data_IF_389382382778
#
_entry.id   IF_389382382778
#
_cell.length_a   1.000
_cell.length_b   1.000
_cell.length_c   1.000
_cell.angle_alpha   90.00
_cell.angle_beta   90.00
_cell.angle_gamma   90.00
#
_symmetry.space_group_name_H-M   'P 1'
#
loop_
_entity.id
_entity.type
_entity.pdbx_description
1 polymer ?
#
# COMPACT_ATOMS: atom_id res chain seq x y z
N UNK A 1 15.78 0.27 20.63
CA UNK A 1 15.31 1.14 19.55
C UNK A 1 15.80 1.03 18.30
N UNK A 2 17.14 0.13 18.48
CA UNK A 2 17.04 -0.89 17.49
C UNK A 2 15.80 -1.74 16.56
N UNK A 3 15.50 -2.65 17.55
CA UNK A 3 14.26 -3.24 17.45
C UNK A 3 13.46 -3.08 16.65
N UNK A 4 12.75 -2.10 17.23
CA UNK A 4 11.74 -0.68 16.51
C UNK A 4 11.68 -0.61 15.30
N UNK A 5 13.30 0.11 15.06
CA UNK A 5 13.03 0.27 13.47
C UNK A 5 13.41 -0.91 12.71
N UNK A 6 13.80 -2.04 12.88
CA UNK A 6 13.41 -3.35 12.01
C UNK A 6 12.09 -3.86 12.17
N UNK A 7 11.35 -3.68 13.09
CA UNK A 7 10.13 -3.49 12.45
C UNK A 7 9.39 -2.83 12.37
N UNK A 8 9.31 -2.04 12.08
CA UNK A 8 9.15 -0.56 11.24
C UNK A 8 9.56 -0.37 9.65
N UNK A 9 10.61 -1.56 9.58
CA UNK A 9 10.79 -1.59 7.97
C UNK A 9 10.69 -2.43 7.58
N UNK A 10 10.27 -3.47 8.10
CA UNK A 10 9.49 -4.96 7.89
C UNK A 10 8.00 -4.56 7.33
N UNK A 11 7.28 -3.68 8.05
CA UNK A 11 5.83 -3.31 7.98
C UNK A 11 6.03 -2.59 6.50
N UNK A 12 7.01 -1.55 6.55
CA UNK A 12 6.93 -0.68 5.11
C UNK A 12 7.35 -2.32 3.68
N UNK A 13 8.14 -2.57 4.35
CA UNK A 13 8.70 -3.42 3.28
C UNK A 13 7.35 -4.97 3.20
N UNK A 14 6.82 -5.19 3.54
CA UNK A 14 5.44 -5.99 3.71
C UNK A 14 3.99 -4.78 2.41
N UNK A 15 4.40 -3.62 3.33
CA UNK A 15 3.01 -2.79 2.22
C UNK A 15 3.87 -2.69 0.98
N UNK A 16 4.96 -2.23 0.67
CA UNK A 16 5.81 -2.02 -0.57
C UNK A 16 5.17 -3.72 -1.33
N UNK A 17 5.50 -4.36 -0.98
CA UNK A 17 5.64 -5.97 -1.56
C UNK A 17 4.14 -6.35 -1.78
N UNK A 18 3.51 -5.70 -0.82
CA UNK A 18 1.64 -5.53 -1.16
C UNK A 18 1.39 -4.83 -2.42
N UNK A 19 1.63 -3.92 -2.52
CA UNK A 19 1.76 -2.71 -3.69
C UNK A 19 1.85 -3.67 -5.06
N UNK A 20 3.58 -3.88 -4.48
CA UNK A 20 4.18 -3.98 -6.27
C UNK A 20 3.87 -5.60 -6.71
N UNK A 21 2.89 -6.34 -5.64
CA UNK A 21 1.80 -7.74 -6.04
C UNK A 21 1.04 -7.09 -6.85
N UNK A 22 0.14 -6.22 -6.34
CA UNK A 22 -1.01 -5.41 -6.72
C UNK A 22 -0.61 -4.95 -8.30
N UNK A 23 0.44 -4.53 -8.45
CA UNK A 23 0.79 -3.57 -9.74
C UNK A 23 1.04 -4.54 -10.63
N UNK A 24 1.59 -5.68 -10.64
CA UNK A 24 2.18 -6.68 -11.54
C UNK A 24 1.14 -7.93 -11.64
N UNK A 25 0.67 -8.45 -10.52
CA UNK A 25 -0.34 -9.72 -10.34
C UNK A 25 -1.99 -8.98 -10.81
N UNK A 26 -2.10 -8.05 -10.44
CA UNK A 26 -3.59 -7.46 -10.94
C UNK A 26 -3.84 -6.41 -11.94
N UNK A 27 -2.76 -6.35 -12.92
CA UNK A 27 -2.68 -5.44 -13.79
C UNK A 27 -3.83 -5.71 -15.35
N UNK A 28 -4.53 -6.52 -14.99
CA UNK A 28 -5.74 -6.31 -15.94
C UNK A 28 -7.16 -6.01 -15.39
N UNK A 29 -7.28 -5.74 -14.04
CA UNK A 29 -8.07 -5.12 -13.11
C UNK A 29 -7.81 -3.99 -12.59
N UNK A 30 -6.80 -3.40 -12.23
CA UNK A 30 -6.38 -2.13 -12.34
C UNK A 30 -6.29 -1.21 -13.86
N UNK A 31 -6.34 -2.30 -15.22
CA UNK A 31 -6.43 -1.69 -16.21
C UNK A 31 -8.14 -1.57 -16.53
N UNK A 32 -8.48 -2.07 -16.17
CA UNK A 32 -10.18 -2.14 -15.87
C UNK A 32 -10.36 -0.84 -15.37
N UNK A 33 -9.91 -0.15 -13.75
CA UNK A 33 -10.20 0.70 -13.14
C UNK A 33 -9.58 1.99 -13.80
N UNK A 34 -8.69 1.83 -14.90
CA UNK A 34 -8.45 2.97 -15.82
C UNK A 34 -8.70 3.30 -16.85
N UNK A 35 -9.16 2.67 -17.54
CA UNK A 35 -10.26 2.68 -18.72
C UNK A 35 -11.39 3.96 -18.62
N UNK A 36 -12.02 4.37 -17.54
CA UNK A 36 -13.20 5.29 -17.47
C UNK A 36 -13.57 5.34 -15.75
N UNK A 37 -13.33 5.67 -14.91
CA UNK A 37 -13.80 5.94 -14.03
C UNK A 37 -13.45 7.50 -13.17
N UNK A 38 -14.61 8.18 -12.68
CA UNK A 38 -13.94 9.58 -11.79
C UNK A 38 -13.15 8.99 -11.09
N UNK A 39 -12.45 10.46 -10.59
CA UNK A 39 -11.35 10.24 -9.89
C UNK A 39 -11.75 9.67 -8.27
N UNK A 40 -13.02 9.55 -7.89
CA UNK A 40 -13.52 9.46 -6.73
C UNK A 40 -13.60 7.50 -6.53
N UNK A 41 -14.51 7.30 -7.72
CA UNK A 41 -14.41 5.93 -8.19
C UNK A 41 -13.47 5.07 -7.97
N UNK A 42 -12.08 5.55 -8.72
CA UNK A 42 -10.92 5.12 -8.22
C UNK A 42 -10.85 5.29 -7.21
N UNK A 43 -10.58 5.56 -6.45
CA UNK A 43 -10.29 6.18 -4.61
C UNK A 43 -10.65 4.74 -4.18
N UNK A 44 -11.96 4.86 -4.08
CA UNK A 44 -13.29 3.95 -3.44
C UNK A 44 -12.44 2.65 -4.02
N UNK A 45 -12.06 2.05 -5.25
CA UNK A 45 -11.85 1.22 -5.90
C UNK A 45 -10.53 0.72 -4.95
N UNK A 46 -9.51 1.38 -4.95
CA UNK A 46 -7.87 1.25 -4.47
C UNK A 46 -7.98 1.35 -2.99
N UNK A 47 -9.10 1.85 -2.26
CA UNK A 47 -9.43 1.99 -0.89
C UNK A 47 -9.62 0.01 -0.68
N UNK A 48 -10.80 -0.44 -1.01
CA UNK A 48 -11.30 -1.32 -1.00
C UNK A 48 -10.37 -2.38 -1.41
N UNK A 49 -9.69 -2.58 -2.32
CA UNK A 49 -8.61 -3.12 -2.80
C UNK A 49 -7.26 -3.81 -1.52
N UNK A 50 -6.85 -1.99 -0.96
CA UNK A 50 -6.16 -2.34 -0.23
C UNK A 50 -6.69 -2.77 1.58
N UNK A 51 -7.73 -2.92 1.50
CA UNK A 51 -8.58 -2.98 2.61
C UNK A 51 -8.58 -4.66 2.43
N UNK A 52 -8.90 -5.44 1.20
CA UNK A 52 -8.69 -7.03 0.68
C UNK A 52 -7.63 -7.35 1.13
N UNK A 53 -6.65 -6.91 0.89
CA UNK A 53 -5.00 -7.24 0.87
C UNK A 53 -4.47 -6.95 2.22
N UNK A 54 -5.02 -6.14 3.13
CA UNK A 54 -4.58 -6.06 4.39
C UNK A 54 -5.24 -7.23 5.09
N UNK A 55 -6.71 -7.41 4.97
CA UNK A 55 -7.06 -8.96 5.50
C UNK A 55 -6.48 -10.28 5.11
N UNK A 56 -6.24 -9.66 3.40
CA UNK A 56 -5.87 -11.23 3.37
C UNK A 56 -4.29 -11.59 3.83
N UNK A 57 -3.50 -10.49 3.80
CA UNK A 57 -2.09 -10.21 4.84
C UNK A 57 -2.54 -11.45 5.98
N UNK A 58 -3.14 -10.96 6.56
CA UNK A 58 -3.76 -11.40 8.15
C UNK A 58 -3.77 -13.03 8.30
N UNK A 59 -4.22 -13.41 6.73
CA UNK A 59 -4.67 -15.30 7.09
C UNK A 59 -2.98 -15.61 6.82
N UNK A 60 -2.01 -14.81 5.90
CA UNK A 60 -0.89 -15.36 6.06
C UNK A 60 0.56 -14.92 7.27
N UNK A 61 0.14 -13.65 7.64
CA UNK A 61 0.48 -13.11 9.10
C UNK A 61 -0.18 -12.30 9.86
N UNK A 62 -0.77 -13.11 10.55
CA UNK A 62 -2.10 -12.85 11.96
C UNK A 62 -1.51 -11.65 12.96
N UNK A 63 -0.10 -11.84 13.36
CA UNK A 63 1.11 -11.35 14.31
C UNK A 63 0.93 -9.95 13.57
N UNK A 64 1.44 -8.81 14.58
CA UNK A 64 1.81 -7.71 14.48
C UNK A 64 3.41 -7.67 14.32
N UNK A 65 3.83 -6.98 13.38
CA UNK A 65 5.05 -7.18 13.12
C UNK A 65 5.73 -5.92 13.82
N UNK A 66 4.97 -5.07 14.41
CA UNK A 66 5.50 -4.21 15.51
C UNK A 66 5.47 -4.22 16.77
N UNK A 67 6.31 -4.59 17.68
CA UNK A 67 5.91 -5.09 19.00
C UNK A 67 5.25 -3.67 20.66
N UNK A 68 5.37 -2.98 19.94
CA UNK A 68 5.04 -1.67 21.08
C UNK A 68 3.43 -0.85 20.38
N UNK A 69 2.57 -0.28 21.12
CA UNK A 69 1.65 0.21 20.00
C UNK A 69 1.93 1.17 19.70
N UNK A 70 3.05 2.25 19.89
CA UNK A 70 3.45 3.41 19.82
C UNK A 70 4.26 3.18 18.35
N UNK A 71 4.97 1.91 17.80
CA UNK A 71 5.50 1.78 16.59
C UNK A 71 4.25 0.85 15.64
N UNK A 72 3.16 0.35 15.97
CA UNK A 72 2.26 -0.22 15.26
C UNK A 72 1.39 1.22 14.90
N UNK A 73 1.16 1.95 15.64
CA UNK A 73 0.77 3.66 14.90
C UNK A 73 1.80 4.43 14.43
N UNK A 74 2.71 4.43 14.77
CA UNK A 74 4.00 5.02 13.44
C UNK A 74 3.81 4.42 12.30
N UNK A 75 3.74 2.83 12.08
CA UNK A 75 3.73 2.24 11.11
C UNK A 75 2.83 3.20 10.75
N UNK A 76 1.32 2.70 10.69
CA UNK A 76 -0.05 3.21 10.50
C UNK A 76 0.09 4.67 9.56
N UNK A 77 1.10 5.63 9.99
CA UNK A 77 1.28 6.72 9.40
C UNK A 77 2.37 6.87 8.46
N UNK A 78 3.72 5.96 8.66
CA UNK A 78 4.71 6.37 7.86
C UNK A 78 4.40 5.14 6.87
N UNK A 79 4.03 4.04 6.78
CA UNK A 79 3.88 2.88 5.90
C UNK A 79 3.24 3.39 5.07
N UNK A 80 1.99 3.95 5.32
CA UNK A 80 1.62 4.61 3.78
C UNK A 80 2.03 5.76 3.47
N UNK A 81 3.35 6.78 4.08
CA UNK A 81 3.50 7.99 3.49
C UNK A 81 4.31 7.53 2.86
N UNK A 82 5.70 6.22 3.22
CA UNK A 82 6.40 5.55 2.39
C UNK A 82 5.83 4.99 1.12
N UNK A 83 5.13 4.12 1.38
CA UNK A 83 4.44 3.60 0.20
C UNK A 83 3.85 4.65 -0.78
N UNK A 84 3.15 5.55 -0.80
CA UNK A 84 2.94 6.76 -1.32
C UNK A 84 3.91 7.09 -2.52
N UNK A 85 5.07 7.73 -1.81
CA UNK A 85 5.97 8.18 -2.15
C UNK A 85 6.55 7.55 -3.10
N UNK A 86 6.92 6.01 -2.61
CA UNK A 86 7.79 4.54 -3.56
C UNK A 86 6.22 4.96 -4.74
N UNK A 87 5.55 5.25 -4.57
CA UNK A 87 4.70 5.12 -5.70
C UNK A 87 4.80 6.13 -7.01
N UNK A 88 4.84 7.15 -6.13
CA UNK A 88 5.06 8.28 -7.47
C UNK A 88 6.70 8.55 -7.39
N UNK A 89 7.29 8.03 -6.81
CA UNK A 89 8.91 7.58 -7.55
C UNK A 89 8.69 6.71 -8.90
N UNK A 90 8.17 6.09 -8.61
CA UNK A 90 8.32 4.47 -9.95
C UNK A 90 7.51 5.41 -10.87
N UNK A 91 6.27 6.19 -11.09
CA UNK A 91 5.16 6.86 -12.02
C UNK A 91 6.13 8.03 -12.49
N UNK A 92 6.96 8.56 -11.76
CA UNK A 92 8.12 9.83 -11.85
C UNK A 92 9.23 9.00 -13.01
N UNK A 93 10.06 8.08 -12.97
CA UNK A 93 10.54 7.24 -13.55
C UNK A 93 10.30 6.53 -14.82
N UNK A 94 8.99 6.03 -14.83
CA UNK A 94 8.25 5.57 -15.69
C UNK A 94 7.93 6.79 -17.02
N UNK A 95 7.61 7.67 -16.43
CA UNK A 95 7.12 9.03 -17.34
C UNK A 95 8.82 9.28 -18.31
N UNK A 96 9.74 9.36 -17.11
CA UNK A 96 10.67 9.65 -17.68
C UNK A 96 11.46 8.33 -19.19
N UNK A 97 10.87 7.41 -18.87
CA UNK A 97 11.08 6.38 -19.86
C UNK A 97 10.32 6.41 -20.71
N UNK A 98 9.14 6.93 -21.10
CA UNK A 98 8.17 6.70 -21.85
C UNK A 98 6.86 5.75 -21.88
N UNK A 99 7.31 4.57 -20.51
CA UNK A 99 6.60 3.74 -19.94
C UNK A 99 4.71 4.63 -19.68
N UNK A 100 3.76 3.38 -19.86
CA UNK A 100 2.74 3.51 -19.30
C UNK A 100 2.51 4.27 -17.65
N UNK A 101 1.83 5.60 -17.26
CA UNK A 101 2.03 5.63 -16.10
C UNK A 101 0.67 5.94 -15.50
N UNK A 102 0.58 4.44 -14.30
CA UNK A 102 -0.89 4.25 -13.88
C UNK A 102 -1.16 5.39 -13.01
N UNK A 103 -2.16 5.23 -12.46
CA UNK A 103 -3.52 6.06 -11.90
C UNK A 103 -2.50 5.60 -10.26
N UNK A 104 -2.59 4.44 -10.10
CA UNK A 104 -1.84 4.07 -8.92
C UNK A 104 -0.07 4.34 -8.51
N UNK A 105 0.51 4.75 -9.62
CA UNK A 105 1.37 5.57 -9.13
C UNK A 105 1.35 7.06 -9.00
N UNK A 106 0.16 8.02 -8.72
CA UNK A 106 -0.12 8.35 -7.90
C UNK A 106 0.57 8.44 -6.39
N UNK A 107 1.10 9.58 -5.99
CA UNK A 107 0.91 9.26 -4.44
C UNK A 107 -0.54 9.16 -3.88
N UNK A 108 -1.63 9.99 -4.03
CA UNK A 108 -2.64 9.87 -3.54
C UNK A 108 -3.46 8.27 -3.73
N UNK A 109 -3.46 8.20 -4.51
CA UNK A 109 -4.03 6.31 -4.51
C UNK A 109 -2.72 5.11 -4.15
N UNK A 110 -1.86 5.31 -3.95
CA UNK A 110 -1.03 4.32 -3.52
C UNK A 110 -0.86 4.78 -1.68
N UNK A 111 -1.11 5.85 -1.41
CA UNK A 111 -0.86 6.48 -0.16
C UNK A 111 -2.74 5.74 0.33
N UNK A 112 -3.47 5.97 -0.64
CA UNK A 112 -4.84 5.35 -0.16
C UNK A 112 -4.78 4.02 0.22
N UNK A 113 -4.52 3.31 -0.40
CA UNK A 113 -4.09 1.94 -0.72
C UNK A 113 -3.40 1.80 0.48
N UNK A 114 -2.34 2.00 0.48
CA UNK A 114 -1.63 1.64 1.71
C UNK A 114 -1.93 2.06 3.26
N UNK A 115 -3.19 3.08 3.23
CA UNK A 115 -3.54 3.46 4.76
C UNK A 115 -4.74 2.51 4.91
N UNK A 116 -5.60 2.10 3.71
CA UNK A 116 -6.17 1.29 4.11
C UNK A 116 -5.74 -0.74 4.33
N UNK A 117 -5.00 -0.38 4.10
CA UNK A 117 -3.69 -2.09 4.29
C UNK A 117 -3.64 -2.00 5.43
N UNK A 118 -2.99 -1.23 6.16
CA UNK A 118 -2.17 -0.76 7.15
C UNK A 118 -2.98 -0.83 8.62
N UNK A 119 -4.20 -0.17 7.86
CA UNK A 119 -5.84 0.45 9.12
C UNK A 119 -6.47 -1.41 9.28
N UNK A 120 -6.24 -2.67 8.03
CA UNK A 120 -6.65 -3.64 8.68
C UNK A 120 -5.92 -4.15 9.64
N UNK A 121 -4.70 -4.24 9.10
CA UNK A 121 -3.29 -5.24 9.69
C UNK A 121 -3.68 -4.18 11.57
N UNK A 122 -3.64 -3.32 11.45
CA UNK A 122 -3.89 -2.35 13.02
C UNK A 122 -4.82 -2.82 13.96
N UNK A 123 -6.41 -3.04 13.37
CA UNK A 123 -7.26 -3.28 14.06
C UNK A 123 -7.45 -4.79 14.08
N UNK A 124 -6.63 -5.91 12.90
CA UNK A 124 -7.32 -6.97 13.24
C UNK A 124 -6.13 -8.40 13.25
N UNK A 125 -4.99 -7.64 13.69
CA UNK A 125 -3.69 -8.40 13.64
C UNK A 125 -3.81 -9.13 15.25
N UNK A 126 -3.28 -9.83 15.95
CA UNK A 126 -3.00 -10.33 16.82
C UNK A 126 -1.97 -10.35 17.94
#
# INVERSE_FOLDING_TARGET
>A
MLEGMIQLVAEVLLQALAELLVELGLHSVAESFERRPSPGLAAIGYAILGALLGAASLWLLPQHLTATHGARLAAVVIAPMVAGGLMAALGAWRARRGDPVFRIDRFSYGYLFALCFALMRYFFAT
#
